data_IF_512629268822
#
_entry.id   IF_512629268822
#
_cell.length_a   1.000
_cell.length_b   1.000
_cell.length_c   1.000
_cell.angle_alpha   90.00
_cell.angle_beta   90.00
_cell.angle_gamma   90.00
#
_symmetry.space_group_name_H-M   'P 1'
#
loop_
_entity.id
_entity.type
_entity.pdbx_description
1 polymer ?
#
# COMPACT_ATOMS: atom_id res chain seq x y z
N UNK A 1 2.24 -7.91 -22.77
CA UNK A 1 1.02 -6.46 -22.24
C UNK A 1 1.09 -6.30 -23.56
N UNK A 2 -0.69 -6.21 -23.79
CA UNK A 2 -1.15 -5.31 -24.66
C UNK A 2 -1.18 -3.92 -24.70
N UNK A 3 -1.77 -2.94 -25.28
CA UNK A 3 -1.83 -1.52 -25.51
C UNK A 3 -2.74 -1.41 -24.86
N UNK A 4 -4.21 -1.70 -25.03
CA UNK A 4 -5.35 -1.57 -23.54
C UNK A 4 -4.67 -2.05 -22.67
N UNK A 5 -4.30 -2.85 -21.99
CA UNK A 5 -3.74 -3.25 -20.67
C UNK A 5 -2.62 -2.11 -20.29
N UNK A 6 -1.86 -1.69 -20.82
CA UNK A 6 -1.13 -0.36 -20.61
C UNK A 6 -1.56 0.56 -20.19
N UNK A 7 -2.37 1.23 -21.26
CA UNK A 7 -3.54 2.38 -20.84
C UNK A 7 -4.45 2.64 -19.63
N UNK A 8 -4.83 1.09 -19.27
CA UNK A 8 -5.51 0.63 -17.94
C UNK A 8 -5.00 0.97 -16.70
N UNK A 9 -3.01 0.28 -16.78
CA UNK A 9 -2.22 0.64 -15.94
C UNK A 9 -1.80 2.47 -15.53
N UNK A 10 -1.63 3.37 -16.97
CA UNK A 10 -1.18 4.42 -16.64
C UNK A 10 -2.45 5.31 -16.29
N UNK A 11 -4.07 5.00 -16.53
CA UNK A 11 -4.84 5.67 -15.87
C UNK A 11 -5.45 5.43 -14.63
N UNK A 12 -4.87 4.67 -13.91
CA UNK A 12 -4.70 3.73 -12.61
C UNK A 12 -3.77 4.64 -11.67
N UNK A 13 -2.54 4.29 -12.67
CA UNK A 13 -1.27 5.63 -11.73
C UNK A 13 -1.72 7.11 -12.03
N UNK A 14 -1.90 7.96 -13.10
CA UNK A 14 -2.81 8.80 -12.93
C UNK A 14 -3.87 8.99 -12.18
N UNK A 15 -4.46 8.56 -11.93
CA UNK A 15 -5.69 8.88 -10.43
C UNK A 15 -4.83 8.23 -9.35
N UNK A 16 -4.13 7.35 -9.10
CA UNK A 16 -3.21 7.24 -7.72
C UNK A 16 -2.22 9.07 -7.59
N UNK A 17 -1.67 9.09 -8.75
CA UNK A 17 -0.96 10.51 -8.71
C UNK A 17 -2.03 11.63 -8.20
N UNK A 18 -2.85 11.78 -8.72
CA UNK A 18 -3.59 12.82 -8.60
C UNK A 18 -4.56 12.87 -6.99
N UNK A 19 -4.90 11.74 -6.83
CA UNK A 19 -5.16 11.22 -5.02
C UNK A 19 -3.66 11.65 -3.65
N UNK A 20 -2.64 11.13 -4.02
CA UNK A 20 -1.25 11.80 -3.65
C UNK A 20 -1.44 12.90 -3.94
N UNK A 21 -1.54 14.09 -4.20
CA UNK A 21 -1.10 15.12 -4.80
C UNK A 21 -2.40 16.32 -4.02
N UNK A 22 -3.38 15.51 -4.37
CA UNK A 22 -4.75 16.03 -3.61
C UNK A 22 -3.95 15.67 -1.61
N UNK A 23 -4.14 14.54 -1.58
CA UNK A 23 -3.66 14.39 0.21
C UNK A 23 -2.55 14.93 0.75
N UNK A 24 -1.28 15.67 0.23
CA UNK A 24 -0.69 16.11 0.30
C UNK A 24 -0.96 17.84 1.21
N UNK A 25 -2.38 18.24 0.11
CA UNK A 25 -3.08 19.55 0.43
C UNK A 25 -3.70 19.02 1.22
N UNK A 26 -3.92 18.34 1.89
CA UNK A 26 -5.23 18.33 3.10
C UNK A 26 -4.88 17.68 3.96
N UNK A 27 -3.48 17.01 4.11
CA UNK A 27 -2.73 16.47 5.60
C UNK A 27 -2.00 17.77 6.32
N UNK A 28 -2.57 17.89 7.76
CA UNK A 28 -2.38 19.21 8.58
C UNK A 28 -2.29 18.43 10.22
N UNK A 29 -1.55 18.94 10.70
CA UNK A 29 -1.21 18.90 11.83
C UNK A 29 -3.02 18.94 12.79
N UNK A 30 -2.97 18.47 13.65
CA UNK A 30 -4.80 18.14 13.90
C UNK A 30 -5.97 17.36 13.33
N UNK A 31 -5.69 17.69 11.74
CA UNK A 31 -6.36 16.68 11.31
C UNK A 31 -6.56 15.26 11.53
N UNK A 32 -8.10 14.56 11.49
CA UNK A 32 -7.78 13.44 11.71
C UNK A 32 -7.83 12.70 10.77
N UNK A 33 -7.42 11.68 10.90
CA UNK A 33 -6.79 10.33 10.05
C UNK A 33 -8.21 9.44 9.25
N UNK A 34 -9.35 9.69 9.99
CA UNK A 34 -10.32 9.07 9.50
C UNK A 34 -11.08 9.85 8.58
N UNK A 35 -11.17 11.42 8.61
CA UNK A 35 -11.36 12.34 7.84
C UNK A 35 -10.74 12.30 6.57
N UNK A 36 -9.29 12.66 6.93
CA UNK A 36 -8.38 12.81 5.72
C UNK A 36 -8.67 11.26 4.71
N UNK A 37 -8.84 10.20 5.16
CA UNK A 37 -8.92 9.10 4.45
C UNK A 37 -10.20 8.82 3.66
N UNK A 38 -11.08 9.05 4.27
CA UNK A 38 -12.37 9.74 3.73
C UNK A 38 -12.33 10.71 2.28
N UNK A 39 -11.70 11.50 2.70
CA UNK A 39 -11.93 12.47 1.48
C UNK A 39 -10.84 12.10 0.56
N UNK A 40 -9.89 11.48 0.74
CA UNK A 40 -8.82 10.90 -0.55
C UNK A 40 -9.28 9.56 -1.08
N UNK A 41 -10.37 8.81 -0.45
CA UNK A 41 -11.06 7.65 -1.05
C UNK A 41 -12.33 8.14 -1.99
N UNK A 42 -12.66 9.46 -1.49
CA UNK A 42 -13.57 10.33 -2.96
C UNK A 42 -13.20 10.65 -3.42
N UNK A 43 -11.95 11.68 -3.55
CA UNK A 43 -11.03 11.50 -4.49
C UNK A 43 -10.71 10.41 -5.65
N UNK A 44 -10.00 9.69 -4.97
CA UNK A 44 -9.89 8.37 -6.22
C UNK A 44 -11.15 8.49 -6.83
N UNK A 45 -12.57 8.16 -6.51
CA UNK A 45 -13.91 7.72 -6.82
C UNK A 45 -14.03 9.19 -7.69
N UNK A 46 -14.10 10.08 -7.89
CA UNK A 46 -14.49 11.40 -8.28
C UNK A 46 -13.74 11.63 -9.47
N UNK A 47 -12.25 10.86 -9.50
CA UNK A 47 -11.75 10.51 -10.90
C UNK A 47 -12.10 8.94 -11.51
N UNK A 48 -13.32 8.34 -10.96
CA UNK A 48 -13.73 7.03 -11.52
C UNK A 48 -12.77 5.59 -11.67
N UNK A 49 -11.95 6.20 -10.53
CA UNK A 49 -11.27 4.98 -9.93
C UNK A 49 -11.64 3.82 -9.15
N UNK A 50 -11.51 2.81 -8.22
CA UNK A 50 -11.51 1.99 -7.48
C UNK A 50 -10.34 2.05 -6.86
N UNK A 51 -10.68 1.47 -5.42
CA UNK A 51 -9.31 1.51 -5.00
C UNK A 51 -9.00 0.38 -4.66
N UNK A 52 -7.52 0.18 -4.92
CA UNK A 52 -6.55 -0.70 -5.25
C UNK A 52 -6.29 -1.98 -4.02
N UNK A 53 -6.24 -1.08 -2.92
CA UNK A 53 -6.39 -1.25 -1.91
C UNK A 53 -6.88 -0.50 -0.47
N UNK A 54 -6.95 -0.30 0.84
CA UNK A 54 -7.30 0.62 1.76
C UNK A 54 -6.13 1.45 1.79
N UNK A 55 -6.57 3.18 1.99
CA UNK A 55 -5.55 4.12 2.11
C UNK A 55 -4.95 3.70 3.70
N UNK A 56 -3.26 3.49 3.28
CA UNK A 56 -2.73 3.29 4.45
C UNK A 56 -1.98 4.73 5.08
N UNK A 57 -2.06 4.96 6.40
CA UNK A 57 -1.54 6.57 7.30
C UNK A 57 -0.67 5.84 7.81
N UNK A 58 0.21 5.41 7.70
CA UNK A 58 1.03 4.51 9.04
C UNK A 58 2.43 5.50 9.42
N UNK A 59 2.47 6.12 10.78
CA UNK A 59 3.12 7.25 11.81
C UNK A 59 4.28 6.96 12.27
N UNK A 60 5.48 7.49 12.10
CA UNK A 60 6.62 6.98 13.40
C UNK A 60 6.72 5.38 12.88
N UNK A 61 6.52 5.14 13.86
CA UNK A 61 7.31 2.97 13.96
C UNK A 61 6.30 2.77 13.18
N UNK A 62 5.49 2.62 12.98
CA UNK A 62 4.69 1.94 12.09
C UNK A 62 5.01 1.73 10.68
N UNK A 63 5.81 0.92 10.37
CA UNK A 63 5.92 1.04 8.67
C UNK A 63 4.96 0.70 7.39
N UNK A 64 4.11 -0.09 8.18
CA UNK A 64 3.28 0.18 6.83
C UNK A 64 1.59 -0.58 7.59
N UNK A 65 0.80 -0.55 6.79
CA UNK A 65 -0.53 -1.39 6.76
C UNK A 65 -1.62 -0.53 8.19
N UNK A 66 -1.12 0.62 8.32
CA UNK A 66 -2.15 1.24 9.26
C UNK A 66 -3.49 1.54 8.08
N UNK A 67 -4.54 1.65 8.26
CA UNK A 67 -5.66 2.25 7.73
C UNK A 67 -6.52 2.63 9.24
N UNK A 68 -6.87 3.62 8.74
CA UNK A 68 -7.88 4.55 9.71
C UNK A 68 -9.44 3.45 10.02
N UNK A 69 -9.19 3.19 11.36
CA UNK A 69 -10.16 2.87 12.00
C UNK A 69 -11.85 3.08 11.77
N UNK A 70 -13.04 2.20 12.27
CA UNK A 70 -14.33 2.51 12.28
C UNK A 70 -14.22 3.81 13.91
N UNK A 71 -14.59 4.50 13.51
CA UNK A 71 -14.70 5.67 14.78
C UNK A 71 -13.34 6.11 15.30
N UNK A 72 -12.02 6.22 14.38
CA UNK A 72 -10.61 6.50 14.61
C UNK A 72 -10.53 7.90 14.98
N UNK A 73 -10.33 8.27 16.37
CA UNK A 73 -9.69 9.67 16.65
C UNK A 73 -8.62 10.30 16.63
N UNK A 74 -7.62 9.72 16.44
CA UNK A 74 -6.57 9.54 16.10
C UNK A 74 -6.45 11.22 15.11
N UNK A 75 -5.37 12.15 15.16
CA UNK A 75 -4.70 13.04 14.31
C UNK A 75 -4.14 13.14 14.37
N UNK A 76 -3.23 13.71 13.45
CA UNK A 76 -1.92 13.93 12.63
C UNK A 76 -1.09 14.97 14.00
N UNK A 77 -0.30 14.82 14.52
CA UNK A 77 0.70 16.04 15.47
C UNK A 77 2.29 15.89 14.84
N UNK A 78 1.94 17.46 15.23
CA UNK A 78 4.07 18.38 14.67
C UNK A 78 4.71 17.21 15.01
N UNK A 79 5.05 17.08 14.07
CA UNK A 79 6.66 15.82 13.83
C UNK A 79 6.55 14.19 13.89
N UNK A 80 5.08 14.22 13.34
CA UNK A 80 4.48 13.44 13.13
C UNK A 80 5.57 12.66 11.44
N UNK A 81 6.23 11.70 11.26
CA UNK A 81 6.76 10.92 10.03
C UNK A 81 5.94 9.79 9.33
N UNK A 82 5.08 10.39 8.38
CA UNK A 82 3.98 10.11 7.45
C UNK A 82 3.63 9.51 6.51
N UNK A 83 3.62 8.13 6.59
CA UNK A 83 3.93 7.12 5.36
C UNK A 83 2.31 7.35 4.44
N UNK A 84 2.33 7.83 3.57
CA UNK A 84 0.89 7.29 3.00
C UNK A 84 0.90 6.38 1.86
N UNK A 85 0.42 5.36 1.98
CA UNK A 85 0.06 4.88 0.74
C UNK A 85 -1.42 4.61 0.47
N UNK A 86 -1.48 4.58 -1.27
CA UNK A 86 -2.70 4.23 -1.54
C UNK A 86 -2.78 4.01 -2.55
N UNK A 87 -3.70 3.16 -3.79
CA UNK A 87 -3.50 2.73 -4.81
C UNK A 87 -4.98 2.56 -5.14
N UNK A 88 -4.99 2.95 -6.44
CA UNK A 88 -6.38 2.74 -7.97
C UNK A 88 -6.03 1.81 -8.71
N UNK A 89 -7.33 1.59 -8.94
CA UNK A 89 -7.60 0.65 -10.32
C UNK A 89 -8.31 1.16 -11.56
N UNK A 90 -8.26 0.84 -12.23
CA UNK A 90 -9.13 0.61 -13.43
C UNK A 90 -9.33 -0.61 -13.99
N UNK A 91 -10.22 -1.35 -13.69
CA UNK A 91 -11.11 -2.26 -14.18
C UNK A 91 -10.50 -3.62 -13.78
N UNK A 92 -9.53 -3.58 -12.51
CA UNK A 92 -8.68 -4.46 -12.01
C UNK A 92 -7.20 -3.90 -12.56
N UNK A 93 -6.62 -3.65 -13.21
CA UNK A 93 -5.55 -2.83 -13.53
C UNK A 93 -4.68 -1.78 -12.58
N UNK A 94 -4.16 -2.28 -11.52
CA UNK A 94 -3.40 -1.43 -10.21
C UNK A 94 -2.50 -0.37 -10.43
N UNK A 95 -2.51 0.14 -9.85
CA UNK A 95 -1.67 1.25 -9.60
C UNK A 95 -0.99 1.11 -8.10
N UNK A 96 -0.24 1.36 -7.32
CA UNK A 96 0.18 0.93 -5.85
C UNK A 96 1.52 2.16 -5.80
N UNK A 97 1.64 3.81 -4.86
CA UNK A 97 2.50 4.54 -4.86
C UNK A 97 1.99 4.96 -3.27
N UNK A 98 2.99 5.57 -2.93
CA UNK A 98 3.70 6.26 -1.96
C UNK A 98 4.72 6.84 -1.46
N UNK A 99 4.33 7.62 -0.36
CA UNK A 99 5.33 8.70 -0.23
C UNK A 99 5.02 9.17 1.00
N UNK A 100 6.81 9.58 2.18
CA UNK A 100 6.66 9.68 3.13
C UNK A 100 6.65 11.61 3.50
N UNK A 101 5.88 12.22 4.37
CA UNK A 101 6.11 13.68 4.77
C UNK A 101 6.25 13.57 6.42
N UNK A 102 6.69 14.87 7.01
CA UNK A 102 6.83 14.95 8.39
C UNK A 102 5.83 16.18 8.43
N UNK A 103 5.05 16.13 9.51
CA UNK A 103 3.55 16.97 9.85
C UNK A 103 4.65 18.18 10.69
N UNK A 104 4.43 19.59 9.81
CA UNK A 104 4.93 20.32 10.44
C UNK A 104 6.46 20.47 11.15
N UNK A 105 7.39 20.01 10.70
CA UNK A 105 8.88 20.07 11.13
C UNK A 105 9.39 19.07 9.79
N UNK A 106 10.83 19.03 9.52
CA UNK A 106 11.25 18.76 8.88
C UNK A 106 12.77 18.18 9.17
N UNK A 107 12.73 17.55 10.56
CA UNK A 107 14.15 16.98 11.17
C UNK A 107 14.66 15.55 10.62
N UNK A 108 13.66 14.90 9.95
CA UNK A 108 14.09 13.50 8.93
C UNK A 108 14.18 13.58 7.52
N UNK A 109 14.63 14.70 7.09
CA UNK A 109 14.68 15.45 5.31
C UNK A 109 15.33 14.09 4.89
N UNK A 110 16.58 13.46 5.48
CA UNK A 110 17.43 13.16 5.29
C UNK A 110 17.07 11.67 5.11
N UNK A 111 16.79 10.67 6.17
CA UNK A 111 15.53 9.88 5.60
C UNK A 111 14.73 9.35 5.19
N UNK A 112 14.12 10.60 4.74
CA UNK A 112 13.00 10.52 3.73
C UNK A 112 13.26 10.77 2.18
N UNK A 113 14.49 11.58 2.32
CA UNK A 113 15.22 11.48 0.80
C UNK A 113 16.18 9.88 0.68
N UNK A 114 16.55 9.50 1.69
CA UNK A 114 17.34 8.25 1.30
C UNK A 114 16.18 7.07 0.41
N UNK A 115 15.16 7.08 1.26
CA UNK A 115 14.03 6.46 0.34
C UNK A 115 13.65 6.80 -0.71
N UNK A 116 13.60 8.19 -0.92
CA UNK A 116 13.22 8.38 -2.56
C UNK A 116 14.17 8.18 -3.60
N UNK A 117 15.31 8.10 -3.12
CA UNK A 117 16.81 8.55 -4.16
C UNK A 117 16.95 6.68 -3.99
N UNK A 118 16.91 6.07 -3.42
CA UNK A 118 16.79 4.37 -3.91
C UNK A 118 15.88 3.88 -5.18
N UNK A 119 14.80 4.89 -4.59
CA UNK A 119 13.33 4.65 -5.50
C UNK A 119 13.68 4.91 -7.05
N UNK A 120 13.94 6.18 -7.36
CA UNK A 120 14.65 6.50 -8.11
C UNK A 120 16.01 6.03 -9.06
N UNK A 121 16.98 5.62 -8.23
CA UNK A 121 18.02 4.59 -8.71
C UNK A 121 17.50 3.22 -8.89
N UNK A 122 16.55 2.67 -7.94
CA UNK A 122 16.09 1.26 -8.42
C UNK A 122 15.22 1.35 -10.27
N UNK A 123 14.27 2.42 -10.00
CA UNK A 123 13.69 3.11 -11.43
C UNK A 123 14.57 3.25 -12.53
N UNK A 124 15.53 3.73 -12.63
CA UNK A 124 17.02 3.79 -13.48
C UNK A 124 17.32 2.17 -13.72
N UNK A 125 17.16 1.46 -13.05
CA UNK A 125 18.38 -0.11 -13.12
C UNK A 125 17.06 -0.96 -14.23
N UNK A 126 16.09 -0.56 -13.73
CA UNK A 126 14.70 -1.26 -14.16
C UNK A 126 14.81 -1.30 -15.76
N UNK A 127 14.87 -2.60 -16.25
CA UNK A 127 15.18 -3.42 -17.91
C UNK A 127 14.48 -4.65 -18.10
N UNK A 128 13.98 -4.93 -18.91
CA UNK A 128 13.65 -6.50 -19.37
C UNK A 128 15.39 -7.38 -19.26
N UNK A 129 14.92 -8.53 -18.28
CA UNK A 129 16.39 -9.42 -18.07
C UNK A 129 17.10 -9.08 -16.77
N UNK A 130 16.91 -7.55 -16.15
CA UNK A 130 17.64 -6.91 -15.04
C UNK A 130 17.07 -8.08 -13.91
N UNK A 131 18.21 -8.73 -13.42
CA UNK A 131 18.29 -9.45 -11.89
C UNK A 131 17.36 -8.46 -10.55
N UNK A 132 16.46 -9.10 -10.13
CA UNK A 132 15.77 -8.71 -8.52
C UNK A 132 16.80 -8.18 -8.05
N UNK A 133 17.98 -9.13 -7.71
CA UNK A 133 18.93 -8.79 -6.97
C UNK A 133 19.50 -7.69 -6.85
N UNK A 134 19.62 -6.77 -8.25
CA UNK A 134 20.54 -6.28 -8.99
C UNK A 134 19.89 -4.26 -8.27
N UNK A 135 18.67 -4.87 -8.55
CA UNK A 135 17.42 -4.00 -7.77
C UNK A 135 17.58 -3.37 -6.16
N UNK A 136 17.49 -4.82 -5.76
CA UNK A 136 17.29 -4.78 -4.26
C UNK A 136 18.65 -4.20 -3.92
N UNK A 137 20.10 -4.58 -4.63
CA UNK A 137 21.79 -3.84 -4.66
C UNK A 137 21.59 -2.58 -4.62
N UNK A 138 20.96 -1.86 -5.69
CA UNK A 138 20.87 -0.42 -5.84
C UNK A 138 20.20 0.17 -4.63
N UNK A 139 18.96 -0.56 -4.50
CA UNK A 139 18.18 0.32 -3.07
C UNK A 139 19.22 0.14 -1.90
N UNK A 140 19.87 -1.12 -1.66
CA UNK A 140 20.07 -1.54 -0.48
C UNK A 140 21.85 -0.27 -0.61
N UNK A 141 22.13 -0.16 -1.55
CA UNK A 141 23.52 1.14 -1.45
C UNK A 141 23.20 2.55 -1.18
N UNK A 142 22.05 2.57 -1.96
CA UNK A 142 21.26 4.02 -1.63
C UNK A 142 21.44 4.24 -0.58
N UNK A 143 20.54 3.51 0.56
CA UNK A 143 19.72 3.66 1.80
C UNK A 143 21.41 3.74 2.49
N UNK A 144 22.00 2.83 2.22
CA UNK A 144 23.54 2.73 3.59
C UNK A 144 24.37 4.26 3.28
N UNK A 145 24.86 4.31 2.03
CA UNK A 145 25.25 5.29 1.37
C UNK A 145 24.87 6.92 2.24
N UNK A 146 23.63 7.35 2.84
CA UNK A 146 22.87 8.09 3.66
C UNK A 146 23.15 7.73 4.89
N UNK A 147 23.84 6.84 5.57
CA UNK A 147 23.86 6.24 7.29
C UNK A 147 22.79 5.68 7.11
N UNK A 148 21.37 5.07 6.42
CA UNK A 148 20.59 4.46 7.09
C UNK A 148 20.65 2.82 6.57
N UNK A 149 19.40 2.28 7.29
CA UNK A 149 19.61 0.94 7.11
C UNK A 149 18.35 0.65 6.14
N UNK A 150 18.31 -0.44 5.36
CA UNK A 150 17.10 -1.01 4.14
C UNK A 150 16.43 -1.92 5.18
N UNK A 151 15.36 -1.73 4.88
CA UNK A 151 13.92 -3.05 5.55
C UNK A 151 14.45 -4.17 4.93
N UNK A 152 14.68 -4.95 5.36
CA UNK A 152 14.55 -6.72 5.01
C UNK A 152 13.21 -7.17 4.60
N UNK A 153 12.79 -7.43 4.98
CA UNK A 153 11.56 -8.08 5.50
C UNK A 153 10.19 -7.31 4.69
N UNK A 154 10.48 -6.09 4.19
CA UNK A 154 9.33 -5.73 3.67
C UNK A 154 9.90 -5.47 1.76
N UNK A 155 9.09 -5.42 1.27
CA UNK A 155 9.56 -5.52 -0.59
C UNK A 155 8.61 -5.15 -1.55
N UNK A 156 8.87 -4.47 -2.37
CA UNK A 156 8.05 -4.50 -3.72
C UNK A 156 8.18 -6.03 -4.25
N UNK A 157 7.02 -5.55 -5.06
CA UNK A 157 6.17 -6.74 -5.60
C UNK A 157 5.45 -6.64 -7.12
N UNK A 158 4.95 -7.55 -7.85
CA UNK A 158 4.51 -7.94 -8.81
C UNK A 158 3.07 -7.75 -8.35
N UNK A 159 2.61 -6.45 -9.88
CA UNK A 159 1.24 -6.39 -10.04
C UNK A 159 0.61 -7.37 -11.25
N UNK A 160 -0.80 -8.07 -10.76
CA UNK A 160 -1.80 -8.16 -12.11
C UNK A 160 -2.77 -7.69 -11.91
N UNK A 161 -3.71 -8.31 -12.78
CA UNK A 161 -5.31 -7.82 -13.19
C UNK A 161 -5.82 -8.49 -11.70
N UNK A 162 -6.61 -7.81 -11.03
CA UNK A 162 -6.95 -8.05 -9.78
C UNK A 162 -6.03 -8.73 -8.77
N UNK A 163 -5.02 -8.84 -9.21
CA UNK A 163 -4.36 -9.39 -7.88
C UNK A 163 -2.83 -8.39 -7.35
N UNK A 164 -2.84 -7.80 -6.32
CA UNK A 164 -2.22 -6.80 -5.79
C UNK A 164 -0.42 -7.36 -5.52
N UNK A 165 -0.43 -8.40 -4.96
CA UNK A 165 0.79 -9.16 -4.84
C UNK A 165 0.73 -10.96 -5.39
N UNK A 166 1.05 -10.42 -7.26
CA UNK A 166 0.97 -11.34 -7.78
C UNK A 166 2.49 -12.17 -8.61
N UNK A 167 3.21 -12.68 -7.30
CA UNK A 167 4.37 -13.54 -6.63
C UNK A 167 5.93 -13.44 -6.60
N UNK A 168 6.05 -12.45 -7.51
CA UNK A 168 7.04 -11.82 -7.36
C UNK A 168 7.61 -10.76 -6.80
N UNK A 169 8.94 -11.15 -5.99
CA UNK A 169 8.39 -9.68 -4.59
C UNK A 169 10.13 -9.04 -5.24
N UNK A 170 10.38 -7.82 -5.42
CA UNK A 170 11.38 -6.88 -5.45
C UNK A 170 12.06 -6.21 -4.42
N UNK A 171 12.67 -7.13 -3.84
CA UNK A 171 14.36 -6.79 -2.72
C UNK A 171 14.68 -5.30 -2.45
N UNK A 172 14.40 -5.16 -0.98
CA UNK A 172 15.35 -3.59 -0.74
C UNK A 172 16.43 -4.31 -0.18
N UNK A 173 17.44 -4.81 -0.64
CA UNK A 173 18.69 -5.63 -0.73
C UNK A 173 19.25 -6.43 -1.44
N UNK A 174 20.67 -6.94 -1.52
CA UNK A 174 20.74 -7.64 -2.56
C UNK A 174 20.51 -9.35 -1.93
N UNK A 175 19.20 -9.59 -2.20
CA UNK A 175 19.12 -11.39 -2.13
C UNK A 175 19.61 -12.69 -2.59
N UNK A 176 20.74 -11.91 -3.60
CA UNK A 176 21.10 -12.99 -4.34
C UNK A 176 20.38 -14.11 -5.09
N UNK A 177 19.24 -13.80 -5.25
CA UNK A 177 18.09 -14.06 -6.48
C UNK A 177 18.90 -13.55 -7.73
N UNK A 178 18.68 -15.10 -8.65
CA UNK A 178 18.90 -14.90 -10.47
C UNK A 178 17.83 -14.51 -10.94
N UNK A 179 16.64 -14.47 -10.35
CA UNK A 179 15.04 -14.60 -11.24
C UNK A 179 15.35 -12.51 -11.52
N UNK A 180 14.60 -12.85 -13.08
CA UNK A 180 14.80 -12.00 -13.63
C UNK A 180 13.37 -11.18 -13.69
N UNK A 181 13.46 -9.64 -14.08
CA UNK A 181 12.11 -9.10 -14.85
C UNK A 181 12.26 -9.00 -16.10
N UNK A 182 10.36 -9.46 -16.59
CA UNK A 182 10.39 -9.86 -17.99
C UNK A 182 9.40 -8.83 -18.27
N UNK A 183 9.77 -8.61 -20.18
CA UNK A 183 9.30 -7.31 -20.76
C UNK A 183 7.70 -7.72 -20.65
N UNK A 184 7.03 -6.64 -20.33
CA UNK A 184 5.34 -6.48 -19.54
C UNK A 184 4.95 -6.86 -18.48
N UNK A 185 6.07 -7.23 -17.40
CA UNK A 185 5.42 -7.15 -15.95
C UNK A 185 5.05 -5.93 -15.54
N UNK A 186 3.88 -5.45 -14.90
CA UNK A 186 4.13 -4.17 -13.27
C UNK A 186 4.34 -4.71 -12.65
N UNK A 187 5.14 -3.91 -11.86
CA UNK A 187 5.51 -4.38 -10.47
C UNK A 187 6.12 -2.96 -9.63
N UNK A 188 5.46 -2.78 -8.45
CA UNK A 188 5.38 -1.70 -7.12
C UNK A 188 7.05 -2.04 -6.84
N UNK A 189 7.95 -0.85 -7.07
CA UNK A 189 8.85 -0.64 -6.29
C UNK A 189 8.98 0.09 -5.19
N UNK A 190 9.82 -0.36 -3.79
CA UNK A 190 8.95 -0.50 -2.21
C UNK A 190 10.07 -0.04 -1.70
N UNK A 191 11.07 1.09 -1.78
CA UNK A 191 12.09 0.88 -0.75
C UNK A 191 11.91 1.64 0.34
N UNK A 192 11.85 0.95 1.90
CA UNK A 192 11.99 1.02 2.95
C UNK A 192 12.97 1.48 3.66
N UNK A 193 13.90 2.99 3.91
CA UNK A 193 14.91 3.61 4.81
C UNK A 193 14.45 3.32 6.53
N UNK A 194 15.25 3.03 7.07
CA UNK A 194 15.19 2.85 8.46
C UNK A 194 16.43 3.69 9.27
N UNK A 195 16.34 4.27 10.51
CA UNK A 195 17.30 4.15 11.90
C UNK A 195 17.56 3.20 12.30
N UNK A 196 16.61 2.27 12.36
CA UNK A 196 16.78 1.00 13.31
C UNK A 196 17.49 0.01 12.89
N UNK A 197 17.10 -1.29 13.17
CA UNK A 197 17.89 -2.64 12.75
C UNK A 197 17.41 -2.80 11.29
N UNK A 198 16.81 -2.25 10.59
CA UNK A 198 16.41 -2.76 9.42
C UNK A 198 15.13 -4.43 9.13
N UNK A 199 14.40 -4.31 9.86
CA UNK A 199 13.52 -5.37 10.19
C UNK A 199 12.40 -5.02 10.90
N UNK A 200 11.28 -5.20 10.16
CA UNK A 200 9.84 -4.82 11.26
C UNK A 200 9.38 -6.09 11.60
N UNK A 201 8.01 -6.08 12.64
CA UNK A 201 7.55 -7.15 13.62
C UNK A 201 6.21 -6.70 13.43
N UNK A 202 5.81 -7.60 13.47
CA UNK A 202 4.00 -7.93 13.64
C UNK A 202 3.90 -6.77 14.95
N UNK A 203 3.29 -5.51 15.04
CA UNK A 203 2.26 -4.57 15.82
C UNK A 203 1.17 -5.85 16.39
N UNK A 204 0.27 -4.26 16.40
CA UNK A 204 -1.68 -4.87 16.63
C UNK A 204 -1.73 -5.10 15.27
N UNK A 205 -3.01 -6.06 15.12
CA UNK A 205 -3.66 -6.70 14.34
C UNK A 205 -4.25 -5.64 13.18
N UNK A 206 -3.72 -5.40 11.69
CA UNK A 206 -4.35 -4.15 10.78
C UNK A 206 -6.05 -4.95 10.70
N UNK A 207 -6.63 -4.07 10.34
CA UNK A 207 -8.04 -4.03 9.89
C UNK A 207 -8.07 -4.02 8.24
N UNK A 208 -7.05 -4.50 7.82
CA UNK A 208 -7.08 -4.35 6.33
C UNK A 208 -7.24 -6.44 6.16
N UNK A 209 -8.13 -6.79 5.05
CA UNK A 209 -8.29 -8.46 5.03
C UNK A 209 -8.24 -8.55 3.75
N UNK A 210 -8.42 -9.48 2.68
CA UNK A 210 -8.18 -10.12 1.81
C UNK A 210 -8.91 -11.45 1.90
N UNK A 211 -9.61 -11.91 0.61
CA UNK A 211 -10.51 -12.81 0.42
C UNK A 211 -9.60 -13.89 -0.06
N UNK A 212 -8.97 -14.75 1.06
CA UNK A 212 -8.36 -16.07 0.49
C UNK A 212 -9.00 -17.15 -0.41
N UNK A 213 -10.30 -17.71 0.16
CA UNK A 213 -10.98 -18.80 0.01
C UNK A 213 -12.41 -18.42 0.46
N UNK A 214 -13.74 -18.17 -0.21
CA UNK A 214 -15.11 -18.50 0.29
C UNK A 214 -14.92 -19.88 0.39
N UNK A 215 -14.87 -20.45 1.67
CA UNK A 215 -15.58 -21.26 2.59
C UNK A 215 -17.53 -20.98 3.49
N UNK A 216 -17.80 -22.03 3.11
CA UNK A 216 -19.07 -22.10 3.72
C UNK A 216 -19.48 -21.45 5.11
N UNK A 217 -20.01 -20.85 6.07
CA UNK A 217 -20.22 -20.32 7.22
C UNK A 217 -21.69 -20.22 7.78
N UNK A 218 -22.20 -20.43 8.72
CA UNK A 218 -23.13 -20.18 9.55
C UNK A 218 -24.17 -19.00 10.00
N UNK A 219 -23.02 -18.27 9.72
CA UNK A 219 -23.36 -16.75 10.33
C UNK A 219 -24.13 -16.40 9.31
N UNK A 220 -25.37 -15.54 9.13
CA UNK A 220 -25.77 -14.59 7.94
C UNK A 220 -25.41 -13.33 7.93
N UNK A 221 -24.62 -12.92 8.99
CA UNK A 221 -23.98 -11.62 8.50
C UNK A 221 -22.28 -12.43 8.19
N UNK A 222 -21.69 -13.09 8.30
CA UNK A 222 -20.67 -13.50 7.81
C UNK A 222 -20.51 -14.25 6.34
N UNK A 223 -21.96 -14.42 6.18
CA UNK A 223 -22.17 -14.89 4.80
C UNK A 223 -22.46 -13.49 3.93
N UNK A 224 -22.83 -12.39 4.48
CA UNK A 224 -23.13 -11.38 3.48
C UNK A 224 -21.74 -10.57 3.56
N UNK A 225 -20.45 -10.80 4.34
CA UNK A 225 -19.56 -10.53 4.04
C UNK A 225 -18.95 -10.98 3.11
N UNK A 226 -18.82 -12.42 3.30
CA UNK A 226 -17.94 -13.15 2.08
C UNK A 226 -18.69 -12.77 0.37
N UNK A 227 -19.75 -12.78 0.53
CA UNK A 227 -20.57 -12.20 -0.50
C UNK A 227 -20.46 -10.95 -1.21
N UNK A 228 -20.65 -9.95 0.06
CA UNK A 228 -19.84 -8.47 -0.62
C UNK A 228 -18.38 -8.75 -0.74
N UNK A 229 -17.87 -9.49 -0.07
CA UNK A 229 -15.89 -8.86 -0.55
C UNK A 229 -15.72 -9.69 -1.82
N UNK A 230 -16.68 -10.72 -2.28
CA UNK A 230 -16.31 -11.85 -3.43
C UNK A 230 -16.69 -11.03 -4.63
N UNK A 231 -18.01 -10.29 -4.56
CA UNK A 231 -18.58 -9.37 -5.22
C UNK A 231 -17.91 -8.02 -5.78
N UNK A 232 -17.29 -7.36 -4.59
CA UNK A 232 -16.74 -5.93 -5.10
C UNK A 232 -15.39 -5.51 -4.85
N UNK A 233 -14.58 -6.45 -4.54
CA UNK A 233 -13.30 -6.46 -4.10
C UNK A 233 -12.47 -7.77 -4.74
N UNK A 234 -13.07 -9.03 -4.78
CA UNK A 234 -12.45 -9.88 -5.80
C UNK A 234 -11.40 -10.88 -4.83
N UNK A 235 -10.30 -10.19 -5.66
CA UNK A 235 -8.73 -10.54 -4.32
C UNK A 235 -8.31 -9.52 -4.16
N UNK A 236 -8.88 -8.42 -4.51
CA UNK A 236 -8.27 -7.40 -3.62
C UNK A 236 -8.32 -6.47 -2.18
N UNK A 237 -7.79 -6.66 -1.41
CA UNK A 237 -7.58 -6.14 -0.37
C UNK A 237 -8.50 -5.07 -0.06
N UNK A 238 -9.53 -5.33 1.36
CA UNK A 238 -10.72 -4.46 2.03
C UNK A 238 -9.89 -4.12 3.36
N UNK A 239 -10.38 -3.35 4.08
CA UNK A 239 -10.75 -3.24 5.33
C UNK A 239 -12.07 -3.21 6.15
N UNK A 240 -12.37 -3.48 7.42
CA UNK A 240 -13.54 -3.53 8.41
C UNK A 240 -14.43 -2.02 8.22
N UNK A 241 -13.81 -1.11 7.97
CA UNK A 241 -14.42 0.36 7.88
C UNK A 241 -15.41 0.39 6.39
N UNK A 242 -14.95 -0.14 5.35
CA UNK A 242 -15.72 -0.94 4.14
C UNK A 242 -16.83 -1.72 4.14
N UNK A 243 -16.54 -3.05 4.74
CA UNK A 243 -17.74 -3.86 5.02
C UNK A 243 -18.60 -3.04 6.08
N UNK A 244 -18.36 -2.21 7.05
CA UNK A 244 -19.13 -1.60 8.01
C UNK A 244 -19.98 -0.93 7.80
N UNK A 245 -19.80 -0.12 6.38
CA UNK A 245 -20.76 0.81 5.71
C UNK A 245 -21.34 0.44 4.55
N UNK A 246 -21.37 -0.98 3.95
CA UNK A 246 -21.60 -1.76 3.09
C UNK A 246 -22.47 -2.72 3.70
N UNK A 247 -22.39 -3.41 4.51
CA UNK A 247 -23.28 -5.30 5.06
C UNK A 247 -23.46 -4.75 5.93
N UNK A 248 -24.83 -3.51 5.93
CA UNK A 248 -25.74 -2.94 7.04
C UNK A 248 -25.94 -4.52 7.86
N UNK A 249 -25.37 -4.80 9.06
CA UNK A 249 -26.29 -5.97 9.48
C UNK A 249 -25.34 -6.13 10.96
N UNK A 250 -26.00 -6.77 11.56
CA UNK A 250 -25.16 -6.37 13.05
C UNK A 250 -24.59 -7.77 13.53
N UNK A 251 -23.42 -7.23 14.35
CA UNK A 251 -22.30 -8.12 14.75
C UNK A 251 -21.35 -8.56 14.12
N UNK A 252 -20.82 -7.45 12.74
CA UNK A 252 -19.50 -7.31 11.94
C UNK A 252 -18.50 -7.76 12.90
N UNK A 253 -18.24 -7.74 13.67
CA UNK A 253 -17.07 -7.40 14.64
C UNK A 253 -17.30 -9.30 14.74
N UNK A 254 -17.92 -9.44 15.48
CA UNK A 254 -17.92 -11.31 15.64
C UNK A 254 -17.99 -12.20 14.34
N UNK A 255 -18.69 -11.60 13.23
CA UNK A 255 -18.34 -12.14 11.94
C UNK A 255 -17.06 -12.16 11.58
N UNK A 256 -16.40 -11.02 11.33
CA UNK A 256 -14.91 -10.85 11.03
C UNK A 256 -14.41 -12.15 11.12
N UNK A 257 -14.22 -12.08 12.95
CA UNK A 257 -13.73 -12.42 14.10
C UNK A 257 -13.38 -14.34 13.40
N UNK A 258 -14.56 -15.02 13.03
CA UNK A 258 -15.29 -16.36 12.30
C UNK A 258 -15.08 -16.36 10.65
N UNK A 259 -13.95 -15.36 10.07
CA UNK A 259 -13.42 -15.72 8.90
C UNK A 259 -11.72 -15.38 8.62
N UNK A 260 -11.30 -14.51 9.63
CA UNK A 260 -10.07 -15.06 9.91
C UNK A 260 -9.50 -16.14 9.99
N UNK A 261 -8.45 -16.78 9.13
CA UNK A 261 -8.15 -17.60 9.75
C UNK A 261 -6.81 -17.38 10.43
#
# INVERSE_FOLDING_TARGET
MDEETIKKYKEAGKIAKKAIDYSKEIIREGESYLEVTKKIEEKIKSLKGDFAFPINLSVNSIAAHYTAKINDDSVFKKGDLLKVDLGAHVDGFLSDTAYTMEIGTNENKDLTAASKEALKAAIDTIKPGVQISKIGAVIEDVIKSKGFTPIANLSGHQLEQWDLHAGLSIPNFDNKSDTVLEEGMAVAIEPFATNGIGHVVDAEKSEIYQLIAPKPVRSPTARKILEWSATNRLELPFCKRWVSDNVKSFGIDMSMRQLIL
#
